data_IF_991606520564
#
_entry.id   IF_991606520564
#
_cell.length_a   1.000
_cell.length_b   1.000
_cell.length_c   1.000
_cell.angle_alpha   90.00
_cell.angle_beta   90.00
_cell.angle_gamma   90.00
#
_symmetry.space_group_name_H-M   'P 1'
#
loop_
_entity.id
_entity.type
_entity.pdbx_description
1 polymer ?
#
# COMPACT_ATOMS: atom_id res chain seq x y z
N UNK A 1 6.72 28.60 15.87
CA UNK A 1 7.59 28.41 15.29
C UNK A 1 7.44 26.84 15.22
N UNK A 2 7.19 25.98 15.98
CA UNK A 2 6.92 24.32 16.26
C UNK A 2 5.93 23.83 15.14
N UNK A 3 4.68 24.54 15.16
CA UNK A 3 3.73 23.85 14.59
C UNK A 3 3.70 24.21 13.25
N UNK A 4 4.47 25.13 12.53
CA UNK A 4 4.88 25.05 10.94
C UNK A 4 5.61 23.90 10.49
N UNK A 5 6.13 23.29 12.05
CA UNK A 5 7.16 22.22 10.82
C UNK A 5 6.17 20.84 11.12
N UNK A 6 5.08 20.99 12.03
CA UNK A 6 4.09 19.51 12.33
C UNK A 6 3.15 19.57 10.96
N UNK A 7 3.47 21.26 11.09
CA UNK A 7 1.74 21.09 9.39
C UNK A 7 2.54 20.92 8.03
N UNK A 8 3.68 21.61 7.96
CA UNK A 8 4.35 21.05 6.71
C UNK A 8 5.04 19.73 6.62
N UNK A 9 4.83 18.91 7.43
CA UNK A 9 5.16 17.16 7.42
C UNK A 9 3.85 16.75 7.13
N UNK A 10 2.87 17.38 7.40
CA UNK A 10 1.28 16.60 7.12
C UNK A 10 1.17 17.02 5.53
N UNK A 11 1.29 18.31 5.08
CA UNK A 11 1.20 18.94 3.73
C UNK A 11 2.57 18.60 3.01
N UNK A 12 3.47 17.98 3.27
CA UNK A 12 4.05 17.46 1.97
C UNK A 12 3.93 15.80 2.24
N UNK A 13 3.15 15.38 2.73
CA UNK A 13 2.53 13.92 2.46
C UNK A 13 3.08 13.41 1.24
N UNK A 14 4.01 13.11 0.76
CA UNK A 14 5.02 12.73 -0.27
C UNK A 14 3.54 12.20 -1.43
N UNK A 15 3.83 12.71 -2.64
CA UNK A 15 3.17 12.39 -3.94
C UNK A 15 3.21 10.76 -4.44
N UNK A 16 3.47 9.99 -2.95
CA UNK A 16 3.58 8.51 -3.55
C UNK A 16 1.94 7.78 -3.27
N UNK A 17 0.90 7.96 -3.09
CA UNK A 17 -0.32 7.24 -3.35
C UNK A 17 -0.44 6.80 -4.38
N UNK A 18 -0.11 7.15 -5.86
CA UNK A 18 0.69 7.36 -7.04
C UNK A 18 1.36 5.67 -7.25
N UNK A 19 2.42 6.06 -6.37
CA UNK A 19 3.59 5.17 -6.20
C UNK A 19 2.90 3.71 -5.53
N UNK A 20 2.61 3.93 -4.45
CA UNK A 20 2.14 2.16 -3.75
C UNK A 20 0.51 2.12 -4.97
N UNK A 21 0.04 2.76 -5.44
CA UNK A 21 -1.30 2.10 -6.65
C UNK A 21 -0.26 1.41 -7.59
N UNK A 22 1.09 1.45 -7.91
CA UNK A 22 1.95 0.82 -9.13
C UNK A 22 1.47 -0.22 -9.35
N UNK A 23 1.34 -1.31 -10.25
CA UNK A 23 0.98 -2.46 -10.80
C UNK A 23 2.14 -3.12 -11.43
N UNK A 24 2.82 -4.36 -10.29
CA UNK A 24 3.72 -5.28 -11.21
C UNK A 24 3.28 -5.36 -12.68
N UNK A 25 4.14 -6.34 -13.44
CA UNK A 25 3.73 -7.44 -14.73
C UNK A 25 2.50 -8.30 -14.44
N UNK A 26 1.88 -8.78 -13.39
CA UNK A 26 0.96 -9.36 -13.05
C UNK A 26 -0.22 -8.78 -11.90
N UNK A 27 -0.13 -7.56 -12.17
CA UNK A 27 -1.31 -6.50 -11.68
C UNK A 27 -1.13 -6.23 -9.89
N UNK A 28 -0.20 -7.08 -9.43
CA UNK A 28 -0.23 -7.36 -8.24
C UNK A 28 0.72 -5.41 -7.78
N UNK A 29 -0.26 -4.97 -6.59
CA UNK A 29 0.60 -3.86 -6.27
C UNK A 29 1.60 -3.83 -5.13
N UNK A 30 2.17 -2.93 -4.34
CA UNK A 30 2.80 -3.85 -2.92
C UNK A 30 2.17 -4.19 -2.14
N UNK A 31 0.95 -4.19 -1.91
CA UNK A 31 0.10 -4.80 -1.09
C UNK A 31 0.25 -5.96 -1.10
N UNK A 32 -0.05 -6.45 -2.55
CA UNK A 32 -0.23 -8.08 -2.76
C UNK A 32 1.01 -8.60 -2.88
N UNK A 33 2.32 -7.82 -2.69
CA UNK A 33 3.94 -8.62 -2.37
C UNK A 33 3.69 -8.47 -0.57
N UNK A 34 3.39 -7.62 -0.05
CA UNK A 34 3.60 -7.50 1.37
C UNK A 34 2.94 -8.85 1.95
N UNK A 35 1.44 -9.13 1.57
CA UNK A 35 0.49 -9.81 1.81
C UNK A 35 1.02 -11.46 1.64
N UNK A 36 1.76 -11.68 0.43
CA UNK A 36 2.26 -12.84 0.08
C UNK A 36 3.55 -13.26 0.62
N UNK A 37 4.24 -12.19 1.60
CA UNK A 37 5.62 -12.86 1.96
C UNK A 37 5.14 -12.80 3.74
N UNK A 38 3.97 -12.50 4.13
CA UNK A 38 3.91 -12.29 5.26
C UNK A 38 4.11 -11.21 6.00
N UNK A 39 4.64 -9.42 5.26
CA UNK A 39 5.22 -9.13 5.87
C UNK A 39 3.99 -8.10 6.84
N UNK A 40 4.00 -8.65 7.63
CA UNK A 40 2.73 -7.60 8.71
C UNK A 40 2.90 -6.70 9.11
N UNK A 41 4.53 -5.57 9.33
CA UNK A 41 4.59 -4.38 9.62
C UNK A 41 4.72 -3.78 8.45
N UNK A 42 4.71 -3.82 7.07
CA UNK A 42 4.80 -3.50 5.95
C UNK A 42 3.09 -3.26 5.27
N UNK A 43 2.48 -4.17 5.95
CA UNK A 43 0.69 -4.13 5.45
C UNK A 43 0.32 -3.15 6.70
N UNK A 44 0.59 -3.30 7.71
CA UNK A 44 -0.09 -1.99 8.07
C UNK A 44 0.65 -0.57 8.20
N UNK A 45 1.70 -0.63 7.83
CA UNK A 45 2.07 1.05 7.22
C UNK A 45 1.42 1.13 5.97
N UNK A 46 1.28 0.51 4.64
CA UNK A 46 0.21 0.47 3.75
C UNK A 46 -0.85 0.88 3.88
N UNK A 47 -1.67 0.55 4.88
CA UNK A 47 -3.15 0.17 5.14
C UNK A 47 -3.24 1.87 5.87
N UNK A 48 -1.95 2.86 6.88
CA UNK A 48 -2.14 3.86 6.77
C UNK A 48 -1.62 4.65 5.71
N UNK A 49 -0.90 4.42 4.96
CA UNK A 49 -0.59 5.28 3.91
C UNK A 49 -1.36 5.83 3.25
N UNK A 50 -2.03 4.02 2.48
CA UNK A 50 -3.03 4.33 1.25
C UNK A 50 -3.93 3.01 1.56
N UNK A 51 -5.29 3.33 1.91
CA UNK A 51 -6.27 2.24 2.30
C UNK A 51 -6.96 1.09 1.04
N UNK A 52 -7.23 2.52 -0.26
CA UNK A 52 -7.81 2.09 -1.04
C UNK A 52 -6.93 0.67 -1.79
N UNK A 53 -5.50 0.58 -1.35
CA UNK A 53 -4.93 -0.64 -2.21
C UNK A 53 -5.55 -1.81 -1.32
N UNK A 54 -6.78 -2.00 -0.70
CA UNK A 54 -7.39 -2.97 0.00
C UNK A 54 -8.08 -3.38 -0.92
N UNK A 55 -8.51 -2.68 -1.66
CA UNK A 55 -9.40 -3.10 -3.20
C UNK A 55 -9.05 -3.10 -4.18
N UNK A 56 -7.80 -3.38 -4.20
CA UNK A 56 -7.08 -3.35 -5.33
C UNK A 56 -7.14 -5.12 -5.87
N UNK A 57 -6.97 -5.40 -7.32
CA UNK A 57 -7.33 -6.72 -7.57
C UNK A 57 -5.71 -6.50 -8.79
N UNK A 58 -5.40 -7.86 -8.60
CA UNK A 58 -4.19 -8.53 -9.57
C UNK A 58 -4.77 -8.79 -11.11
N UNK A 59 -3.93 -9.13 -12.09
CA UNK A 59 -4.61 -9.19 -13.22
C UNK A 59 -5.20 -10.78 -13.04
N UNK A 60 -4.92 -11.40 -12.22
CA UNK A 60 -5.82 -13.41 -11.99
C UNK A 60 -7.02 -12.82 -10.89
N UNK A 61 -7.52 -11.25 -11.15
CA UNK A 61 -8.69 -11.00 -10.27
C UNK A 61 -8.54 -11.33 -8.42
N UNK A 62 -7.34 -11.44 -7.99
CA UNK A 62 -6.98 -11.69 -6.88
C UNK A 62 -6.85 -10.40 -5.78
N UNK A 63 -7.11 -10.22 -5.17
CA UNK A 63 -7.12 -9.49 -3.81
C UNK A 63 -5.95 -9.51 -3.14
N UNK A 64 -5.21 -8.92 -2.46
CA UNK A 64 -4.13 -8.83 -2.05
C UNK A 64 -4.26 -9.79 -0.03
N UNK A 65 -5.30 -9.48 0.15
CA UNK A 65 -6.27 -10.46 1.27
C UNK A 65 -6.07 -12.38 0.54
N UNK A 66 -6.59 -12.23 -0.45
CA UNK A 66 -7.18 -13.39 -1.29
C UNK A 66 -5.35 -14.08 -1.48
N UNK A 67 -4.56 -13.54 -1.96
CA UNK A 67 -3.26 -13.75 -1.77
C UNK A 67 -2.31 -13.75 -0.94
N UNK A 68 -2.39 -13.37 0.54
CA UNK A 68 -1.76 -13.84 1.50
C UNK A 68 -2.33 -15.30 2.00
N UNK A 69 -3.86 -15.70 1.81
CA UNK A 69 -4.18 -16.77 2.25
C UNK A 69 -4.09 -18.04 1.26
N UNK A 70 -3.38 -17.71 -0.02
CA UNK A 70 -2.82 -18.58 -0.92
C UNK A 70 -1.42 -18.82 -1.10
N UNK A 71 -0.92 -17.73 -0.29
CA UNK A 71 0.62 -18.10 -0.42
C UNK A 71 1.35 -19.16 0.62
#
# INVERSE_FOLDING_TARGET
MVSLLIWLAQEHRLGAPSLLSRKNREGNTVLHMAAHHGHDAVVEVLMLAAPALSSAVNNAGMSPLYVAVMS
#
